data_IF_887284259580
#
_entry.id   IF_887284259580
#
_cell.length_a   1.000
_cell.length_b   1.000
_cell.length_c   1.000
_cell.angle_alpha   90.00
_cell.angle_beta   90.00
_cell.angle_gamma   90.00
#
_symmetry.space_group_name_H-M   'P 1'
#
loop_
_entity.id
_entity.type
_entity.pdbx_description
1 polymer ?
#
# COMPACT_ATOMS: atom_id res chain seq x y z
N UNK A 1 -4.72 62.93 25.65
CA UNK A 1 -4.28 62.90 23.84
C UNK A 1 -4.54 61.18 23.90
N UNK A 2 -6.36 61.27 23.37
CA UNK A 2 -7.03 60.19 23.66
C UNK A 2 -6.67 59.22 22.20
N UNK A 3 -5.64 57.96 22.45
CA UNK A 3 -5.50 56.69 21.86
C UNK A 3 -7.03 56.04 21.49
N UNK A 4 -7.65 56.49 20.16
CA UNK A 4 -8.95 55.40 20.04
C UNK A 4 -8.48 54.14 19.69
N UNK A 5 -8.68 53.42 20.64
CA UNK A 5 -8.23 51.34 20.21
C UNK A 5 -9.58 51.42 19.51
N UNK A 6 -9.32 50.87 18.18
CA UNK A 6 -10.56 50.21 17.20
C UNK A 6 -10.14 48.91 16.97
N UNK A 7 -11.35 48.10 17.83
CA UNK A 7 -11.41 47.09 18.28
C UNK A 7 -11.58 46.09 16.47
N UNK A 8 -10.81 45.48 16.09
CA UNK A 8 -11.22 44.56 14.78
C UNK A 8 -12.07 43.81 15.38
N UNK A 9 -13.92 43.51 14.71
CA UNK A 9 -14.59 42.72 14.45
C UNK A 9 -14.48 41.75 13.78
N UNK A 10 -13.66 40.56 14.47
CA UNK A 10 -13.40 39.34 13.93
C UNK A 10 -14.41 38.63 13.82
N UNK A 11 -15.33 38.45 12.84
CA UNK A 11 -16.06 37.62 11.84
C UNK A 11 -15.55 36.27 12.15
N UNK A 12 -16.33 35.27 13.22
CA UNK A 12 -15.82 34.21 12.87
C UNK A 12 -16.75 33.75 11.96
N UNK A 13 -16.44 32.53 10.73
CA UNK A 13 -17.31 32.23 9.37
C UNK A 13 -17.80 31.13 10.20
N UNK A 14 -19.04 30.91 10.73
CA UNK A 14 -19.86 29.51 10.94
C UNK A 14 -20.16 28.48 10.08
N UNK A 15 -19.31 27.42 10.22
CA UNK A 15 -19.07 26.27 9.31
C UNK A 15 -20.82 25.78 9.33
N UNK A 16 -21.31 25.61 7.51
CA UNK A 16 -21.87 24.96 7.27
C UNK A 16 -22.48 23.43 7.74
N UNK A 17 -23.49 23.66 8.52
CA UNK A 17 -23.60 22.44 9.47
C UNK A 17 -24.67 21.70 7.46
N UNK A 18 -23.33 20.23 7.10
CA UNK A 18 -23.83 19.51 6.33
C UNK A 18 -25.16 18.43 6.90
N UNK A 19 -26.13 18.39 6.24
CA UNK A 19 -27.25 17.69 6.26
C UNK A 19 -26.83 16.10 6.72
N UNK A 20 -26.96 15.39 7.41
CA UNK A 20 -26.29 14.13 7.83
C UNK A 20 -27.59 13.23 6.89
N UNK A 21 -27.32 12.95 5.86
CA UNK A 21 -28.07 12.03 4.71
C UNK A 21 -28.47 10.58 5.42
N UNK A 22 -29.43 10.80 5.39
CA UNK A 22 -30.63 9.49 6.03
C UNK A 22 -29.94 8.09 5.75
N UNK A 23 -29.22 7.62 6.05
CA UNK A 23 -28.85 5.85 5.97
C UNK A 23 -30.12 5.26 5.70
N UNK A 24 -30.66 4.80 4.41
CA UNK A 24 -31.52 4.30 3.75
C UNK A 24 -31.34 4.29 2.13
N UNK A 25 -31.26 3.08 1.44
CA UNK A 25 -30.96 2.47 0.06
C UNK A 25 -29.45 2.80 -0.74
N UNK A 26 -28.23 2.26 0.23
CA UNK A 26 -27.57 1.51 -0.60
C UNK A 26 -27.48 0.00 -0.11
N UNK A 27 -28.70 -0.37 -0.44
CA UNK A 27 -28.43 -1.91 -1.06
C UNK A 27 -29.34 -2.33 -1.85
N UNK A 28 -28.76 -2.15 -3.07
CA UNK A 28 -29.45 -2.62 -4.11
C UNK A 28 -28.63 -2.56 -5.89
N UNK A 29 -26.82 -2.28 -5.47
CA UNK A 29 -25.87 -2.63 -6.35
C UNK A 29 -24.34 -3.55 -6.28
N UNK A 30 -24.18 -3.96 -5.80
CA UNK A 30 -22.90 -4.34 -5.39
C UNK A 30 -22.89 -6.24 -5.39
N UNK A 31 -23.28 -6.83 -6.86
CA UNK A 31 -22.98 -7.55 -6.99
C UNK A 31 -21.64 -8.53 -7.73
N UNK A 32 -21.14 -7.18 -7.90
CA UNK A 32 -19.90 -7.20 -7.96
C UNK A 32 -18.41 -7.20 -6.84
N UNK A 33 -18.44 -8.28 -6.08
CA UNK A 33 -17.40 -7.93 -5.38
C UNK A 33 -15.96 -8.40 -5.55
N UNK A 34 -15.36 -7.20 -5.44
CA UNK A 34 -13.58 -7.67 -5.78
C UNK A 34 -12.76 -7.95 -4.68
N UNK A 35 -13.44 -8.67 -4.10
CA UNK A 35 -12.49 -9.46 -3.04
C UNK A 35 -12.12 -10.46 -2.27
N UNK A 36 -11.06 -11.02 -2.65
CA UNK A 36 -10.35 -12.15 -2.57
C UNK A 36 -8.91 -12.10 -2.91
N UNK A 37 -8.04 -10.82 -3.11
CA UNK A 37 -6.57 -10.92 -3.56
C UNK A 37 -6.32 -11.51 -1.99
N UNK A 38 -6.54 -11.22 -0.86
CA UNK A 38 -6.15 -11.13 0.52
C UNK A 38 -6.46 -12.81 1.14
N UNK A 39 -7.48 -13.42 0.51
CA UNK A 39 -8.49 -14.71 1.23
C UNK A 39 -7.66 -15.86 0.11
N UNK A 40 -6.10 -16.59 0.58
CA UNK A 40 -5.32 -17.26 -0.16
C UNK A 40 -5.29 -18.07 0.39
N UNK A 41 -4.85 -19.56 -0.21
CA UNK A 41 -4.87 -20.71 0.31
C UNK A 41 -3.77 -20.80 1.14
N UNK A 42 -3.54 -21.97 1.68
CA UNK A 42 -2.16 -22.08 2.82
C UNK A 42 -0.91 -22.57 1.54
N UNK A 43 -1.48 -23.30 0.00
CA UNK A 43 -0.57 -23.75 -0.31
C UNK A 43 0.17 -22.31 -1.24
N UNK A 44 -0.36 -21.75 -2.21
CA UNK A 44 -0.03 -20.33 -2.28
C UNK A 44 0.58 -19.76 -1.41
N UNK A 45 -0.05 -19.36 0.28
CA UNK A 45 0.75 -18.70 0.47
C UNK A 45 2.39 -19.28 1.11
N UNK A 46 2.38 -20.39 1.38
CA UNK A 46 3.58 -21.34 1.16
C UNK A 46 4.29 -20.54 0.33
N UNK A 47 4.13 -20.75 -1.11
CA UNK A 47 4.88 -20.54 -2.62
C UNK A 47 5.31 -19.58 -2.66
N UNK A 48 4.56 -18.18 -2.29
CA UNK A 48 4.56 -16.82 -2.28
C UNK A 48 5.58 -16.62 -1.52
N UNK A 49 5.81 -17.17 -0.15
CA UNK A 49 6.57 -16.97 1.09
C UNK A 49 7.97 -17.55 0.35
N UNK A 50 8.55 -18.58 -0.17
CA UNK A 50 9.53 -19.78 -0.69
C UNK A 50 9.57 -18.44 -1.93
N UNK A 51 9.42 -18.03 -3.06
CA UNK A 51 9.80 -16.99 -3.79
C UNK A 51 10.24 -15.37 -2.95
N UNK A 52 9.69 -15.27 -2.22
CA UNK A 52 9.94 -14.24 -1.62
C UNK A 52 11.32 -14.41 -1.16
N UNK A 53 11.68 -15.22 -0.27
CA UNK A 53 12.75 -16.15 0.60
C UNK A 53 13.96 -16.18 -0.86
N UNK A 54 13.23 -16.50 -2.03
CA UNK A 54 14.24 -17.15 -2.96
C UNK A 54 14.90 -15.78 -3.50
N UNK A 55 13.94 -13.85 -3.51
CA UNK A 55 14.50 -12.99 -4.18
C UNK A 55 15.35 -12.39 -2.89
N UNK A 56 16.86 -12.67 -3.20
CA UNK A 56 17.84 -12.07 -2.47
C UNK A 56 18.78 -11.71 -3.24
N UNK A 57 19.72 -10.64 -3.04
CA UNK A 57 20.70 -10.65 -3.55
C UNK A 57 22.09 -11.89 -3.48
N UNK A 58 22.83 -11.87 -3.94
CA UNK A 58 24.25 -13.12 -3.56
C UNK A 58 24.92 -12.37 -2.64
N UNK A 59 25.20 -12.72 -1.57
CA UNK A 59 25.95 -12.32 -0.58
C UNK A 59 27.75 -12.16 -1.32
N UNK A 60 28.25 -11.03 -0.50
CA UNK A 60 29.52 -10.38 -0.98
C UNK A 60 30.57 -11.47 -1.03
N UNK A 61 30.70 -12.54 0.23
CA UNK A 61 31.23 -13.33 0.77
C UNK A 61 31.67 -14.06 -0.18
N UNK A 62 30.59 -14.82 -0.83
CA UNK A 62 30.20 -15.92 -1.92
C UNK A 62 31.26 -15.31 -3.31
N UNK A 63 30.83 -13.76 -3.34
CA UNK A 63 31.71 -13.03 -5.05
C UNK A 63 33.11 -13.15 -5.06
N UNK A 64 33.18 -13.35 -3.63
CA UNK A 64 34.84 -12.75 -3.44
C UNK A 64 35.60 -14.23 -3.37
N UNK A 65 34.96 -14.96 -3.27
CA UNK A 65 35.68 -16.87 -3.25
C UNK A 65 36.54 -17.17 -5.41
N UNK A 66 37.36 -17.32 -5.01
CA UNK A 66 38.12 -17.56 -5.85
C UNK A 66 37.81 -18.83 -7.21
N UNK A 67 37.51 -18.22 -8.29
CA UNK A 67 37.18 -19.35 -9.48
C UNK A 67 35.61 -19.21 -9.43
N UNK A 68 34.66 -18.79 -8.70
CA UNK A 68 33.32 -18.03 -8.40
C UNK A 68 33.31 -17.56 -9.96
N UNK A 69 32.38 -17.49 -10.94
CA UNK A 69 31.86 -16.60 -11.83
C UNK A 69 30.42 -15.97 -11.41
N UNK A 70 29.58 -16.75 -10.18
CA UNK A 70 28.52 -15.96 -9.51
C UNK A 70 28.39 -14.58 -9.24
N UNK A 71 28.61 -13.78 -9.89
CA UNK A 71 27.98 -12.22 -9.62
C UNK A 71 26.65 -11.88 -9.31
N UNK A 72 26.09 -12.24 -10.36
CA UNK A 72 24.57 -12.12 -10.29
C UNK A 72 23.09 -12.96 -10.28
N UNK A 73 22.07 -13.00 -9.15
CA UNK A 73 21.01 -14.09 -9.27
C UNK A 73 20.45 -13.77 -10.43
N UNK A 74 20.50 -14.89 -11.48
CA UNK A 74 19.55 -14.62 -12.55
C UNK A 74 17.74 -14.83 -12.03
N UNK A 75 17.67 -15.27 -11.46
CA UNK A 75 16.59 -16.28 -10.83
C UNK A 75 15.58 -15.40 -10.08
N UNK A 76 16.52 -14.12 -9.94
CA UNK A 76 15.43 -13.14 -9.54
C UNK A 76 14.49 -12.14 -9.97
N UNK A 77 13.58 -12.24 -9.73
CA UNK A 77 12.30 -11.56 -9.88
C UNK A 77 12.18 -9.97 -9.56
N UNK A 78 11.17 -9.32 -10.49
CA UNK A 78 11.10 -7.94 -9.85
C UNK A 78 9.55 -8.38 -9.66
N UNK A 79 8.98 -7.52 -9.35
CA UNK A 79 7.47 -7.77 -8.92
C UNK A 79 6.33 -7.18 -10.08
N UNK A 80 7.00 -6.57 -10.93
CA UNK A 80 6.16 -6.36 -12.06
C UNK A 80 6.03 -7.82 -12.75
N UNK A 81 6.94 -8.66 -12.66
CA UNK A 81 7.13 -9.78 -13.40
C UNK A 81 6.27 -10.83 -12.75
N UNK A 82 5.51 -11.33 -13.46
CA UNK A 82 4.44 -11.94 -13.16
C UNK A 82 4.70 -13.23 -12.73
N UNK A 83 4.29 -13.65 -11.53
CA UNK A 83 4.64 -15.33 -11.00
C UNK A 83 3.49 -16.18 -11.61
N UNK A 84 3.48 -17.00 -12.17
CA UNK A 84 2.82 -17.36 -13.05
C UNK A 84 1.83 -18.52 -11.91
N UNK A 85 0.84 -18.48 -11.59
CA UNK A 85 0.17 -19.03 -10.09
C UNK A 85 -0.95 -18.83 -10.09
#
# INVERSE_FOLDING_TARGET
MATKATCFLSHVPQKPKVPFETRSKFQALCLVFPTVSAHKTFRTKSFLAKKQKQNHPVPHWIQMKTGNKITCSSKRGHWRTNLGL
#
